data_IF_388724172236
#
_entry.id   IF_388724172236
#
_cell.length_a   1.000
_cell.length_b   1.000
_cell.length_c   1.000
_cell.angle_alpha   90.00
_cell.angle_beta   90.00
_cell.angle_gamma   90.00
#
_symmetry.space_group_name_H-M   'P 1'
#
loop_
_entity.id
_entity.type
_entity.pdbx_description
1 polymer ?
#
# COMPACT_ATOMS: atom_id res chain seq x y z
N UNK A 1 -8.34 5.52 15.78
CA UNK A 1 -7.62 5.46 14.20
C UNK A 1 -7.58 4.38 13.70
N UNK A 2 -7.78 3.79 12.82
CA UNK A 2 -7.96 2.92 12.21
C UNK A 2 -6.57 2.03 11.66
N UNK A 3 -5.93 1.22 12.09
CA UNK A 3 -4.77 1.09 11.72
C UNK A 3 -4.46 0.94 10.01
N UNK A 4 -3.41 1.63 9.19
CA UNK A 4 -2.98 1.25 8.27
C UNK A 4 -2.86 0.22 7.24
N UNK A 5 -3.87 -0.26 6.91
CA UNK A 5 -3.52 -1.62 6.50
C UNK A 5 -2.81 -1.62 4.88
N UNK A 6 -2.07 -2.21 4.90
CA UNK A 6 -0.97 -3.04 3.84
C UNK A 6 -1.78 -4.23 2.89
N UNK A 7 -1.72 -4.04 1.34
CA UNK A 7 -2.05 -5.10 0.91
C UNK A 7 -0.98 -5.29 -0.25
N UNK A 8 -0.55 -6.49 -0.39
CA UNK A 8 0.03 -6.46 -1.78
C UNK A 8 1.60 -5.93 -1.72
N UNK A 9 1.52 -4.60 -0.69
CA UNK A 9 2.96 -3.87 -0.45
C UNK A 9 2.52 -2.49 -0.84
N UNK A 10 1.20 -2.03 -1.05
CA UNK A 10 0.75 -0.99 -0.74
C UNK A 10 0.06 -0.95 0.50
N UNK A 11 -0.29 0.41 1.15
CA UNK A 11 -0.70 0.93 1.84
C UNK A 11 -2.08 1.25 1.64
N UNK A 12 -3.02 1.43 2.51
CA UNK A 12 -4.17 1.65 2.46
C UNK A 12 -4.46 2.52 3.44
N UNK A 13 -4.70 4.31 3.03
CA UNK A 13 -4.88 5.25 3.84
C UNK A 13 -6.09 6.11 3.31
N UNK A 14 -7.05 6.22 4.90
CA UNK A 14 -8.12 7.01 5.04
C UNK A 14 -7.47 8.32 4.87
N UNK A 15 -7.82 9.57 3.99
CA UNK A 15 -8.00 11.13 4.19
C UNK A 15 -8.91 11.24 4.71
N UNK A 16 -8.54 12.28 5.32
CA UNK A 16 -9.38 13.63 6.57
C UNK A 16 -11.04 13.95 5.79
N UNK A 17 -10.98 13.87 4.57
CA UNK A 17 -12.08 13.80 3.54
C UNK A 17 -13.27 13.00 3.29
N UNK A 18 -12.31 11.43 4.26
CA UNK A 18 -13.20 10.22 3.82
C UNK A 18 -13.17 9.32 3.37
N UNK A 19 -12.14 10.06 1.99
CA UNK A 19 -12.15 9.14 1.14
C UNK A 19 -10.52 8.21 1.06
N UNK A 20 -10.87 7.27 0.75
CA UNK A 20 -9.54 6.13 0.40
C UNK A 20 -8.65 6.13 -0.42
N UNK A 21 -7.43 5.92 -0.21
CA UNK A 21 -5.98 5.79 -1.11
C UNK A 21 -5.53 4.94 -0.94
N UNK A 22 -4.81 4.62 -1.90
CA UNK A 22 -4.06 3.47 -1.93
C UNK A 22 -2.61 3.91 -2.34
N UNK A 23 -1.72 4.21 -1.33
CA UNK A 23 -0.40 4.46 -1.40
C UNK A 23 0.97 3.36 -1.23
N UNK A 24 1.92 3.61 -2.70
CA UNK A 24 3.54 2.97 -2.53
C UNK A 24 4.12 3.05 -1.37
N UNK A 25 5.11 1.82 -1.53
CA UNK A 25 5.99 1.46 -0.44
C UNK A 25 6.83 3.12 -0.09
N UNK A 26 6.74 3.73 -1.12
CA UNK A 26 6.99 5.57 -0.70
C UNK A 26 6.26 6.50 0.25
N UNK A 27 5.16 5.99 0.61
CA UNK A 27 4.01 6.54 0.59
C UNK A 27 3.68 7.70 0.06
N UNK A 28 3.76 7.59 -1.81
CA UNK A 28 2.78 8.33 -2.77
C UNK A 28 1.88 7.82 -3.06
N UNK A 29 0.39 8.70 -3.24
CA UNK A 29 -0.60 8.17 -3.36
C UNK A 29 -0.81 7.59 -4.44
N UNK A 30 -0.90 6.05 -4.95
CA UNK A 30 -0.61 5.73 -6.34
C UNK A 30 -2.05 5.14 -7.16
N UNK A 31 -3.19 5.55 -6.63
CA UNK A 31 -4.62 5.11 -6.77
C UNK A 31 -5.75 6.03 -5.52
N UNK A 32 -6.33 6.43 -6.14
CA UNK A 32 -7.73 6.83 -5.56
C UNK A 32 -7.92 8.15 -6.28
N UNK A 33 -8.74 9.10 -5.56
CA UNK A 33 -9.83 8.57 -4.34
C UNK A 33 -10.50 7.87 -4.54
N UNK A 34 -10.94 6.91 -3.20
CA UNK A 34 -12.23 5.59 -3.65
C UNK A 34 -12.73 6.28 -2.45
N UNK A 35 -14.46 5.76 -2.64
CA UNK A 35 -15.57 5.69 -1.59
C UNK A 35 -15.51 5.17 -0.30
N UNK A 36 -14.74 3.66 -0.44
CA UNK A 36 -14.59 2.89 0.52
C UNK A 36 -13.37 2.13 0.75
N UNK A 37 -12.91 1.91 2.06
CA UNK A 37 -11.68 1.30 2.09
C UNK A 37 -11.41 -0.34 1.33
N UNK A 38 -12.73 -1.20 0.97
CA UNK A 38 -13.15 -2.70 0.38
C UNK A 38 -12.62 -1.97 -0.68
N UNK A 39 -13.05 -1.35 -1.77
CA UNK A 39 -12.70 -0.66 -3.55
C UNK A 39 -11.17 -0.71 -3.57
N UNK A 40 -11.00 0.34 -1.96
CA UNK A 40 -8.81 0.17 -2.02
C UNK A 40 -8.44 -0.78 -2.33
N UNK A 41 -8.72 -1.76 -1.23
CA UNK A 41 -7.76 -3.32 -0.61
C UNK A 41 -8.12 -4.11 -2.20
N UNK A 42 -9.60 -3.78 -3.17
CA UNK A 42 -9.31 -4.29 -4.27
C UNK A 42 -8.45 -4.46 -5.34
N UNK A 43 -8.08 -3.15 -5.34
CA UNK A 43 -7.08 -2.27 -6.49
C UNK A 43 -6.24 -2.36 -6.03
N UNK A 44 -5.60 -2.73 -4.71
CA UNK A 44 -4.16 -3.00 -4.29
C UNK A 44 -4.13 -4.52 -4.36
N UNK A 45 -5.13 -4.82 -4.18
CA UNK A 45 -4.85 -6.76 -4.48
C UNK A 45 -4.24 -6.88 -5.86
N UNK A 46 -5.07 -6.35 -7.17
CA UNK A 46 -4.64 -6.27 -8.44
C UNK A 46 -3.56 -5.80 -8.57
N UNK A 47 -3.03 -4.66 -8.06
CA UNK A 47 -1.94 -3.78 -8.54
C UNK A 47 -1.17 -5.02 -8.21
N UNK A 48 -0.01 -5.71 -9.22
CA UNK A 48 1.25 -6.37 -9.06
C UNK A 48 2.09 -5.40 -8.54
N UNK A 49 2.91 -5.55 -7.49
CA UNK A 49 4.23 -4.97 -7.17
C UNK A 49 4.95 -5.31 -8.08
N UNK A 50 5.45 -4.83 -9.26
CA UNK A 50 6.27 -5.24 -10.10
C UNK A 50 7.66 -5.66 -10.13
N UNK A 51 8.40 -4.97 -8.63
CA UNK A 51 9.23 -5.33 -8.12
C UNK A 51 9.03 -5.38 -6.65
N UNK A 52 8.95 -6.95 -6.37
CA UNK A 52 9.01 -6.78 -4.57
C UNK A 52 10.69 -6.94 -4.32
N UNK A 53 10.42 -5.65 -2.90
CA UNK A 53 11.64 -5.06 -2.66
C UNK A 53 13.07 -6.03 -2.75
N UNK A 54 13.66 -5.79 -2.93
CA UNK A 54 15.28 -6.26 -3.08
C UNK A 54 15.15 -6.82 -1.49
N UNK A 55 15.00 -8.26 -1.03
CA UNK A 55 15.42 -8.89 0.34
C UNK A 55 16.97 -8.29 0.61
N UNK A 56 17.16 -7.52 0.88
CA UNK A 56 18.51 -6.96 1.93
C UNK A 56 19.25 -8.67 2.34
N UNK A 57 19.43 -9.37 1.65
CA UNK A 57 20.38 -10.50 1.81
C UNK A 57 21.51 -10.32 3.19
N UNK A 58 21.19 -10.26 4.41
CA UNK A 58 22.01 -10.56 5.01
C UNK A 58 23.66 -10.34 4.67
N UNK A 59 24.28 -9.94 4.94
CA UNK A 59 25.46 -9.59 4.70
C UNK A 59 26.09 -10.05 6.19
N UNK A 60 26.05 -11.01 6.88
CA UNK A 60 26.58 -11.69 7.66
C UNK A 60 27.82 -12.19 7.16
N UNK A 61 28.61 -11.03 7.63
CA UNK A 61 30.01 -11.47 7.28
C UNK A 61 30.93 -11.85 8.24
N UNK A 62 31.08 -12.82 8.81
CA UNK A 62 31.94 -13.75 9.67
C UNK A 62 33.24 -12.54 9.82
#
# INVERSE_FOLDING_TARGET
MSEAKSVNGYLINKAKDGQWWVAGVGGENIAGPFPSEAVAIEVASVLQLEHPAPKRRGKDKN
#
